data_IF_268607388931
#
_entry.id   IF_268607388931
#
_cell.length_a   1.000
_cell.length_b   1.000
_cell.length_c   1.000
_cell.angle_alpha   90.00
_cell.angle_beta   90.00
_cell.angle_gamma   90.00
#
_symmetry.space_group_name_H-M   'P 1'
#
loop_
_entity.id
_entity.type
_entity.pdbx_description
1 polymer ?
#
# COMPACT_ATOMS: atom_id res chain seq x y z
N UNK A 1 2.78 -14.27 28.79
CA UNK A 1 2.27 -15.92 28.27
C UNK A 1 3.00 -15.28 27.04
N UNK A 2 4.23 -16.10 27.13
CA UNK A 2 4.53 -16.21 25.81
C UNK A 2 4.07 -17.42 24.59
N UNK A 3 4.02 -16.18 23.24
CA UNK A 3 2.97 -17.30 22.46
C UNK A 3 4.06 -18.36 21.83
N UNK A 4 3.08 -19.42 21.97
CA UNK A 4 3.65 -20.62 21.70
C UNK A 4 3.71 -20.60 20.31
N UNK A 5 4.75 -20.73 19.84
CA UNK A 5 5.53 -21.10 18.46
C UNK A 5 4.73 -22.40 17.75
N UNK A 6 3.37 -22.38 16.97
CA UNK A 6 2.98 -23.64 16.35
C UNK A 6 3.60 -23.91 14.79
N UNK A 7 3.60 -24.82 15.05
CA UNK A 7 5.22 -25.59 13.71
C UNK A 7 4.03 -25.41 12.53
N UNK A 8 2.64 -25.89 12.81
CA UNK A 8 1.75 -25.42 12.15
C UNK A 8 1.60 -24.20 11.06
N UNK A 9 2.04 -22.80 12.30
CA UNK A 9 2.24 -21.39 11.40
C UNK A 9 3.50 -21.33 10.79
N UNK A 10 4.72 -21.82 11.62
CA UNK A 10 5.82 -21.55 10.76
C UNK A 10 5.73 -22.02 9.09
N UNK A 11 5.16 -23.27 8.98
CA UNK A 11 4.82 -23.95 7.70
C UNK A 11 3.98 -23.53 6.88
N UNK A 12 2.84 -22.42 7.13
CA UNK A 12 2.28 -21.71 6.38
C UNK A 12 2.88 -20.26 5.94
N UNK A 13 3.75 -19.87 6.58
CA UNK A 13 4.70 -18.47 6.87
C UNK A 13 5.56 -19.39 4.93
N UNK A 14 6.36 -19.85 5.59
CA UNK A 14 7.29 -20.67 4.30
C UNK A 14 6.23 -20.81 2.88
N UNK A 15 5.21 -21.25 3.20
CA UNK A 15 4.41 -21.52 1.69
C UNK A 15 3.99 -20.17 1.25
N UNK A 16 3.65 -19.38 2.06
CA UNK A 16 3.96 -18.02 1.48
C UNK A 16 4.74 -17.45 0.84
N UNK A 17 5.88 -17.15 1.72
CA UNK A 17 6.91 -16.36 0.59
C UNK A 17 7.31 -17.25 -0.24
N UNK A 18 7.44 -18.94 -0.30
CA UNK A 18 7.98 -19.55 -1.57
C UNK A 18 7.02 -19.17 -3.02
N UNK A 19 5.48 -18.59 -2.22
CA UNK A 19 4.51 -18.07 -3.42
C UNK A 19 4.36 -17.11 -3.96
N UNK A 20 4.94 -15.22 -2.96
CA UNK A 20 4.95 -14.38 -2.94
C UNK A 20 6.24 -13.68 -3.36
N UNK A 21 7.23 -14.30 -2.82
CA UNK A 21 8.67 -13.79 -2.88
C UNK A 21 9.64 -14.37 -4.21
N UNK A 22 8.77 -14.27 -5.15
CA UNK A 22 9.72 -14.43 -6.44
C UNK A 22 10.51 -13.68 -7.27
N UNK A 23 11.50 -14.27 -7.83
CA UNK A 23 12.14 -12.84 -9.01
C UNK A 23 10.99 -12.72 -10.10
N UNK A 24 10.37 -14.16 -10.46
CA UNK A 24 9.64 -13.54 -11.48
C UNK A 24 8.19 -12.65 -11.23
N UNK A 25 7.66 -12.83 -9.86
CA UNK A 25 6.57 -12.11 -9.67
C UNK A 25 7.25 -10.14 -9.54
N UNK A 26 8.71 -10.06 -9.36
CA UNK A 26 9.33 -8.84 -9.18
C UNK A 26 9.76 -8.19 -10.57
N UNK A 27 10.26 -9.19 -11.66
CA UNK A 27 10.91 -8.61 -12.96
C UNK A 27 9.41 -8.56 -13.54
N UNK A 28 7.91 -9.31 -12.97
CA UNK A 28 6.85 -8.75 -13.98
C UNK A 28 6.43 -7.44 -13.62
N UNK A 29 6.13 -7.17 -12.46
CA UNK A 29 5.64 -6.07 -11.71
C UNK A 29 6.98 -4.75 -12.36
N UNK A 30 8.28 -4.94 -12.24
CA UNK A 30 8.93 -4.12 -12.85
C UNK A 30 8.87 -3.88 -14.63
N UNK A 31 8.44 -4.80 -15.35
CA UNK A 31 7.86 -4.83 -17.10
C UNK A 31 6.75 -4.26 -17.12
N UNK A 32 5.90 -3.47 -15.99
CA UNK A 32 4.72 -3.41 -15.91
C UNK A 32 4.82 -1.41 -15.67
N UNK A 33 6.01 -1.41 -14.67
CA UNK A 33 6.40 0.15 -14.76
C UNK A 33 6.16 1.14 -16.11
N UNK A 34 6.53 0.52 -16.45
CA UNK A 34 6.67 1.33 -18.02
C UNK A 34 5.00 1.90 -18.40
N UNK A 35 4.05 1.36 -18.36
CA UNK A 35 2.66 1.73 -18.16
C UNK A 35 2.17 2.55 -17.26
N UNK A 36 3.05 2.96 -15.99
CA UNK A 36 2.18 3.69 -14.92
C UNK A 36 1.83 5.12 -15.59
N UNK A 37 3.13 6.14 -16.06
CA UNK A 37 2.58 7.25 -16.90
C UNK A 37 1.90 6.97 -18.11
N UNK A 38 1.68 6.15 -19.06
CA UNK A 38 1.01 5.94 -20.33
C UNK A 38 -0.42 4.95 -20.12
N UNK A 39 -0.69 4.20 -19.12
CA UNK A 39 -1.60 3.33 -18.85
C UNK A 39 -1.58 2.85 -17.39
N UNK A 40 -2.68 3.67 -16.95
CA UNK A 40 -2.05 3.27 -15.40
C UNK A 40 -3.40 2.48 -15.03
N UNK A 41 -3.96 2.62 -16.11
CA UNK A 41 -5.51 1.32 -16.03
C UNK A 41 -4.95 -0.09 -15.69
N UNK A 42 -3.77 -0.20 -17.07
CA UNK A 42 -2.89 -1.78 -16.49
C UNK A 42 -2.22 -1.69 -15.55
N UNK A 43 -1.06 -0.90 -15.46
CA UNK A 43 -0.35 -0.64 -13.96
C UNK A 43 -0.70 -1.24 -12.92
N UNK A 44 -1.82 -0.22 -12.50
CA UNK A 44 -2.67 0.10 -11.34
C UNK A 44 -3.30 -1.30 -11.49
N UNK A 45 -3.73 -1.76 -12.57
CA UNK A 45 -5.04 -2.97 -12.19
C UNK A 45 -4.55 -4.47 -11.96
N UNK A 46 -3.05 -4.63 -12.59
CA UNK A 46 -2.22 -5.91 -12.22
C UNK A 46 -1.69 -5.95 -10.61
N UNK A 47 -0.69 -4.02 -10.86
CA UNK A 47 -0.49 -4.31 -9.10
C UNK A 47 -1.83 -4.39 -8.09
N UNK A 48 -3.10 -3.64 -8.37
CA UNK A 48 -4.49 -4.25 -7.47
C UNK A 48 -4.70 -5.53 -7.43
N UNK A 49 -4.70 -6.45 -8.44
CA UNK A 49 -4.69 -8.48 -8.27
C UNK A 49 -3.30 -8.49 -7.65
N UNK A 50 -1.82 -8.61 -7.53
CA UNK A 50 -0.95 -8.69 -7.14
C UNK A 50 -1.16 -8.30 -5.38
N UNK A 51 -2.03 -7.18 -5.31
CA UNK A 51 -1.91 -7.00 -3.47
C UNK A 51 -3.03 -7.87 -3.22
N UNK A 52 -4.53 -7.63 -3.51
CA UNK A 52 -5.44 -8.68 -3.18
C UNK A 52 -4.78 -10.12 -2.83
N UNK A 53 -4.24 -10.57 -4.07
CA UNK A 53 -3.42 -12.02 -3.88
C UNK A 53 -2.96 -12.41 -2.43
N UNK A 54 -1.71 -11.15 -2.25
CA UNK A 54 -0.51 -11.18 -1.34
C UNK A 54 -1.63 -11.13 0.15
N UNK A 55 -2.96 -10.00 0.45
CA UNK A 55 -3.36 -9.65 1.49
C UNK A 55 -4.29 -11.24 1.74
N UNK A 56 -5.00 -11.77 0.88
CA UNK A 56 -6.12 -13.11 0.90
C UNK A 56 -5.17 -14.23 1.34
N UNK A 57 -4.00 -14.26 0.75
CA UNK A 57 -3.22 -15.50 1.42
C UNK A 57 -2.61 -15.04 2.90
N UNK A 58 -2.10 -13.81 3.50
CA UNK A 58 -1.92 -13.57 4.65
C UNK A 58 -3.19 -13.69 5.41
N UNK A 59 -4.27 -13.47 5.21
CA UNK A 59 -5.43 -13.18 5.95
C UNK A 59 -6.13 -14.57 5.47
N UNK A 60 -5.84 -15.45 4.85
CA UNK A 60 -6.08 -17.07 5.39
C UNK A 60 -5.49 -17.73 6.18
N UNK A 61 -3.75 -17.22 6.45
CA UNK A 61 -2.93 -17.76 7.45
C UNK A 61 -3.47 -17.32 8.44
N UNK A 62 -3.77 -16.25 9.21
CA UNK A 62 -4.13 -16.06 10.04
C UNK A 62 -5.38 -16.14 10.96
N UNK A 63 -6.84 -15.93 9.87
CA UNK A 63 -7.77 -17.05 10.02
C UNK A 63 -7.25 -18.35 9.72
N UNK A 64 -7.93 -19.30 10.57
CA UNK A 64 -8.35 -20.81 9.92
C UNK A 64 -9.55 -20.55 8.85
N UNK A 65 -8.61 -20.60 7.75
CA UNK A 65 -9.77 -20.43 6.58
C UNK A 65 -10.86 -21.64 6.67
N UNK A 66 -12.25 -21.28 6.68
CA UNK A 66 -12.91 -22.44 6.53
C UNK A 66 -12.99 -22.39 4.82
N UNK A 67 -13.57 -23.27 4.19
CA UNK A 67 -13.71 -23.15 2.60
C UNK A 67 -14.40 -22.57 1.94
N UNK A 68 -13.96 -21.60 0.94
CA UNK A 68 -14.21 -20.90 0.49
C UNK A 68 -13.09 -19.53 0.15
N UNK A 69 -13.11 -18.35 -0.45
CA UNK A 69 -12.83 -17.61 -0.71
C UNK A 69 -12.51 -16.22 0.63
N UNK A 70 -11.28 -16.38 1.50
CA UNK A 70 -10.71 -15.58 2.71
C UNK A 70 -11.15 -14.22 2.24
N UNK A 71 -11.55 -13.27 1.95
CA UNK A 71 -11.87 -11.80 1.93
C UNK A 71 -13.18 -11.77 1.81
N UNK A 72 -14.20 -12.77 1.48
CA UNK A 72 -15.58 -12.07 1.17
C UNK A 72 -16.03 -12.09 2.33
N UNK A 73 -16.71 -10.49 2.29
CA UNK A 73 -17.51 -10.20 3.80
C UNK A 73 -16.63 -9.41 4.85
N UNK A 74 -15.27 -9.49 4.28
CA UNK A 74 -14.43 -9.18 5.20
C UNK A 74 -14.45 -7.66 5.02
N UNK A 75 -14.09 -6.57 5.98
CA UNK A 75 -14.08 -4.88 5.88
C UNK A 75 -12.90 -4.70 5.65
N UNK A 76 -12.39 -4.35 4.96
CA UNK A 76 -10.41 -3.75 4.23
C UNK A 76 -10.88 -1.97 3.99
N UNK A 77 -9.82 -1.43 4.99
CA UNK A 77 -9.63 -0.05 4.61
C UNK A 77 -8.00 0.13 3.69
N UNK A 78 -8.10 0.46 3.19
CA UNK A 78 -7.13 1.23 2.13
C UNK A 78 -6.38 2.18 2.42
N UNK A 79 -5.55 2.75 3.42
CA UNK A 79 -5.30 4.38 3.93
C UNK A 79 -4.32 4.79 2.67
N UNK A 80 -4.67 6.04 2.30
CA UNK A 80 -4.08 6.35 1.05
C UNK A 80 -4.16 5.72 -0.56
N UNK A 81 -5.55 5.55 -0.80
CA UNK A 81 -5.77 4.70 -1.50
C UNK A 81 -5.97 4.90 -3.06
N UNK A 82 -5.95 6.62 -2.99
CA UNK A 82 -5.79 7.12 -4.36
C UNK A 82 -6.99 7.43 -5.17
N UNK A 83 -7.08 6.95 -6.43
CA UNK A 83 -8.19 6.58 -7.33
C UNK A 83 -8.93 5.94 -7.13
N UNK A 84 -8.59 5.07 -6.52
CA UNK A 84 -9.53 3.52 -6.22
C UNK A 84 -9.61 2.45 -6.76
N UNK A 85 -8.48 1.98 -7.87
CA UNK A 85 -7.75 0.98 -8.75
C UNK A 85 -8.21 -0.53 -8.08
N UNK A 86 -7.62 -0.29 -6.72
CA UNK A 86 -7.52 -1.10 -5.78
C UNK A 86 -9.49 -1.61 -5.33
N UNK A 87 -10.32 -1.00 -5.29
CA UNK A 87 -11.40 -1.18 -4.76
C UNK A 87 -12.23 -1.99 -6.19
N UNK A 88 -11.73 -1.72 -7.17
CA UNK A 88 -12.09 -2.87 -8.07
C UNK A 88 -11.69 -4.37 -8.13
N UNK A 89 -10.62 -4.50 -8.04
CA UNK A 89 -9.68 -5.76 -7.30
C UNK A 89 -10.66 -6.67 -6.00
N UNK A 90 -10.47 -5.60 -4.69
CA UNK A 90 -10.89 -6.01 -3.95
C UNK A 90 -12.60 -6.17 -3.83
N UNK A 91 -13.40 -5.76 -4.99
CA UNK A 91 -14.89 -6.10 -5.09
C UNK A 91 -15.15 -7.50 -5.60
N UNK A 92 -14.60 -7.51 -6.33
CA UNK A 92 -13.86 -9.19 -7.61
C UNK A 92 -13.57 -10.16 -6.35
N UNK A 93 -13.21 -9.62 -5.24
CA UNK A 93 -12.44 -10.90 -4.02
C UNK A 93 -13.95 -11.03 -3.13
N UNK A 94 -14.81 -9.97 -3.23
CA UNK A 94 -16.25 -10.20 -2.20
C UNK A 94 -15.69 -9.65 -0.75
N UNK A 95 -15.05 -8.42 -0.88
CA UNK A 95 -14.48 -7.62 0.64
C UNK A 95 -15.50 -6.54 0.03
N UNK A 96 -15.68 -6.39 1.29
CA UNK A 96 -16.35 -4.78 1.98
C UNK A 96 -15.11 -4.07 1.78
N UNK A 97 -15.01 -3.16 0.47
CA UNK A 97 -13.51 -2.44 0.58
C UNK A 97 -13.95 -0.59 0.73
N UNK A 98 -13.55 0.00 1.27
CA UNK A 98 -12.76 1.15 1.86
C UNK A 98 -11.46 2.14 1.99
N UNK A 99 -11.96 2.99 1.49
CA UNK A 99 -10.94 4.23 0.92
C UNK A 99 -10.99 4.82 2.35
N UNK A 100 -9.32 5.81 2.59
CA UNK A 100 -9.51 7.04 3.19
C UNK A 100 -8.21 7.54 2.64
N UNK A 101 -8.78 8.85 2.06
CA UNK A 101 -7.67 10.03 1.38
C UNK A 101 -7.84 11.29 0.82
N UNK A 102 -6.74 12.09 1.93
CA UNK A 102 -6.93 13.67 2.13
C UNK A 102 -7.18 14.26 0.33
N UNK A 103 -6.70 13.89 -0.35
CA UNK A 103 -6.83 14.40 -1.25
C UNK A 103 -8.13 14.24 -2.35
N UNK A 104 -8.96 14.85 -2.57
CA UNK A 104 -10.22 14.91 -3.27
C UNK A 104 -9.47 14.64 -4.97
N UNK A 105 -8.65 15.17 -5.06
CA UNK A 105 -7.91 15.25 -6.13
C UNK A 105 -7.75 13.93 -7.42
N UNK A 106 -6.70 13.34 -6.36
CA UNK A 106 -6.34 11.96 -6.45
C UNK A 106 -7.76 10.71 -6.71
N UNK A 107 -8.41 11.59 -5.56
CA UNK A 107 -9.78 10.82 -5.22
C UNK A 107 -10.26 10.78 -6.90
N UNK A 108 -10.63 11.23 -7.53
CA UNK A 108 -11.18 11.83 -8.94
C UNK A 108 -9.98 11.73 -9.87
N UNK A 109 -8.90 11.07 -9.92
CA UNK A 109 -7.83 11.23 -10.76
C UNK A 109 -8.21 9.59 -12.23
N UNK A 110 -8.96 9.16 -11.55
CA UNK A 110 -9.28 7.70 -12.47
C UNK A 110 -10.32 7.93 -12.93
N UNK A 111 -11.57 9.18 -12.22
CA UNK A 111 -12.92 8.63 -12.75
C UNK A 111 -13.52 7.58 -12.20
N UNK A 112 -12.97 6.69 -10.98
CA UNK A 112 -13.92 5.85 -10.59
C UNK A 112 -14.10 6.19 -9.41
N UNK A 113 -15.90 6.03 -9.31
CA UNK A 113 -16.09 6.86 -7.92
C UNK A 113 -17.04 5.42 -7.13
N UNK A 114 -15.90 5.58 -6.64
CA UNK A 114 -16.23 4.36 -4.54
C UNK A 114 -17.35 5.10 -4.06
N UNK A 115 -18.51 4.80 -3.38
CA UNK A 115 -19.00 5.20 -2.45
C UNK A 115 -18.90 5.00 -1.23
N UNK A 116 -17.89 3.88 -0.90
CA UNK A 116 -17.04 3.90 0.58
C UNK A 116 -15.67 3.99 0.43
N UNK A 117 -15.60 5.55 -0.39
CA UNK A 117 -14.38 6.60 0.05
C UNK A 117 -14.73 7.41 0.62
N UNK A 118 -13.84 7.41 1.45
CA UNK A 118 -14.12 8.85 2.90
C UNK A 118 -12.53 10.17 2.81
N UNK A 119 -13.00 11.31 2.65
CA UNK A 119 -12.35 12.14 2.95
C UNK A 119 -11.42 12.30 3.99
N UNK A 120 -10.42 12.00 4.73
CA UNK A 120 -9.74 11.72 5.86
C UNK A 120 -8.08 11.87 6.00
N UNK A 121 -7.40 12.17 7.12
CA UNK A 121 -6.01 11.72 7.32
C UNK A 121 -5.75 10.66 7.70
N UNK A 122 -4.53 10.04 7.25
CA UNK A 122 -3.97 8.84 7.94
C UNK A 122 -3.78 8.80 9.11
N UNK A 123 -3.58 10.09 9.28
CA UNK A 123 -2.88 10.49 11.26
C UNK A 123 -3.64 10.84 12.04
N UNK A 124 -5.08 10.52 11.92
CA UNK A 124 -6.18 11.06 12.09
C UNK A 124 -7.85 10.23 11.32
N UNK A 125 -7.73 9.02 11.77
CA UNK A 125 -8.24 8.41 10.56
C UNK A 125 -10.09 8.73 11.24
N UNK A 126 -11.19 8.52 10.65
CA UNK A 126 -12.27 9.16 10.95
C UNK A 126 -13.11 7.67 11.58
N UNK A 127 -12.38 6.66 11.27
CA UNK A 127 -13.32 5.53 11.94
C UNK A 127 -13.35 5.07 13.18
N UNK A 128 -14.49 4.26 14.02
CA UNK A 128 -13.96 3.60 15.55
C UNK A 128 -12.75 2.83 15.60
N UNK A 129 -12.46 2.05 16.59
CA UNK A 129 -11.65 1.47 16.71
C UNK A 129 -12.36 0.06 16.59
N UNK A 130 -11.19 -1.16 15.89
CA UNK A 130 -11.54 -2.63 15.58
C UNK A 130 -12.63 -2.30 14.83
N UNK A 131 -12.55 -1.72 13.69
CA UNK A 131 -13.61 -1.60 12.64
C UNK A 131 -13.64 -2.41 11.30
N UNK A 132 -12.36 -2.30 11.06
CA UNK A 132 -12.01 -3.45 9.89
C UNK A 132 -11.27 -4.83 10.37
N UNK A 133 -11.54 -5.67 9.38
CA UNK A 133 -10.57 -6.75 9.58
C UNK A 133 -9.18 -6.56 8.75
N UNK A 134 -9.06 -6.55 8.44
CA UNK A 134 -7.90 -5.53 7.11
C UNK A 134 -7.75 -4.49 6.87
N UNK A 135 -6.35 -4.13 7.49
CA UNK A 135 -5.75 -2.22 7.20
C UNK A 135 -4.49 -2.55 5.77
N UNK A 136 -4.85 -2.13 5.60
CA UNK A 136 -3.40 -1.86 4.40
C UNK A 136 -3.06 -0.33 4.30
N UNK A 137 -1.83 -0.02 3.59
CA UNK A 137 -1.50 1.44 3.01
C UNK A 137 0.00 0.95 2.19
N UNK A 138 -0.42 1.39 0.92
CA UNK A 138 0.70 0.98 -0.04
C UNK A 138 1.45 2.20 -0.16
N UNK A 139 2.60 2.54 -0.49
CA UNK A 139 3.71 3.95 -1.25
C UNK A 139 3.07 5.31 -0.58
N UNK A 140 2.27 5.21 0.72
CA UNK A 140 1.81 6.21 1.35
C UNK A 140 2.84 6.87 2.46
N UNK A 141 3.27 6.16 3.83
CA UNK A 141 4.36 6.26 4.70
C UNK A 141 5.13 7.40 4.78
N UNK A 142 5.57 7.48 3.34
CA UNK A 142 6.76 8.05 2.32
C UNK A 142 6.65 9.73 2.67
N UNK A 143 5.20 9.89 2.55
CA UNK A 143 5.12 10.98 2.03
C UNK A 143 4.13 12.10 3.13
N UNK A 144 3.77 11.12 4.18
CA UNK A 144 3.23 11.86 5.41
C UNK A 144 4.33 12.16 6.37
N UNK A 145 3.68 13.27 7.46
CA UNK A 145 4.86 13.67 8.25
C UNK A 145 5.13 13.00 9.55
N UNK A 146 4.54 12.06 9.47
CA UNK A 146 4.83 11.35 10.75
C UNK A 146 4.22 9.83 10.56
N UNK A 147 4.67 9.00 10.06
CA UNK A 147 4.81 7.97 9.58
C UNK A 147 4.05 6.64 10.63
N UNK A 148 4.74 7.30 11.72
CA UNK A 148 4.39 5.89 13.05
C UNK A 148 3.30 6.12 13.55
N UNK A 149 2.11 7.46 13.77
CA UNK A 149 0.93 7.91 14.25
C UNK A 149 0.39 7.30 12.84
N UNK A 150 0.44 7.42 11.56
CA UNK A 150 -0.58 6.31 10.87
C UNK A 150 -0.32 5.47 11.10
N UNK A 151 0.69 4.66 11.34
CA UNK A 151 0.93 3.14 11.44
C UNK A 151 0.17 2.86 13.33
N UNK A 152 0.09 4.02 13.87
CA UNK A 152 -0.96 3.67 15.31
C UNK A 152 -2.36 3.66 14.81
N UNK A 153 -2.99 4.60 13.82
CA UNK A 153 -4.21 4.71 13.82
C UNK A 153 -4.34 3.87 12.97
N UNK A 154 -3.86 3.12 11.72
CA UNK A 154 -4.28 1.99 11.22
C UNK A 154 -4.20 0.70 12.60
N UNK A 155 -3.88 0.90 13.17
CA UNK A 155 -3.61 -0.27 14.62
C UNK A 155 -4.53 -0.55 15.23
N UNK A 156 -5.46 1.07 15.40
CA UNK A 156 -6.12 1.61 16.19
C UNK A 156 -7.66 0.70 15.80
N UNK A 157 -7.82 1.41 14.26
CA UNK A 157 -8.79 1.20 13.71
C UNK A 157 -9.07 -0.69 12.64
N UNK A 158 -7.93 -1.66 13.24
CA UNK A 158 -8.17 -3.05 12.65
C UNK A 158 -8.55 -3.96 13.88
N UNK A 159 -9.32 -4.41 13.64
CA UNK A 159 -9.56 -5.63 14.94
C UNK A 159 -8.93 -6.45 15.54
N UNK A 160 -8.96 -6.76 16.56
CA UNK A 160 -8.31 -7.79 17.47
C UNK A 160 -8.17 -8.98 16.48
N UNK A 161 -6.95 -9.68 16.24
CA UNK A 161 -6.63 -11.04 15.42
C UNK A 161 -6.91 -10.63 13.75
N UNK A 162 -7.08 -9.26 13.90
CA UNK A 162 -7.08 -8.53 12.06
C UNK A 162 -5.96 -8.53 11.63
N UNK A 163 -5.80 -7.71 10.40
CA UNK A 163 -4.43 -7.69 9.48
C UNK A 163 -4.15 -6.33 9.13
N UNK A 164 -3.11 -5.69 9.56
CA UNK A 164 -2.31 -4.62 8.93
C UNK A 164 -1.37 -4.78 8.54
N UNK A 165 -1.32 -4.39 6.67
CA UNK A 165 -0.13 -4.08 5.97
C UNK A 165 0.41 -3.03 5.80
N UNK A 166 1.81 -2.49 6.39
CA UNK A 166 2.11 -1.47 6.22
C UNK A 166 3.62 -1.10 5.42
N UNK A 167 3.12 -0.55 4.12
CA UNK A 167 4.10 -1.00 2.82
C UNK A 167 4.60 0.16 2.57
N UNK A 168 6.09 0.58 2.30
CA UNK A 168 6.61 1.93 1.91
C UNK A 168 7.92 1.98 1.15
N UNK A 169 7.98 2.88 -0.17
CA UNK A 169 9.13 2.76 -0.44
C UNK A 169 10.57 3.27 0.26
N UNK A 170 11.60 2.38 0.33
CA UNK A 170 12.23 2.40 0.71
C UNK A 170 13.48 3.81 0.24
N UNK A 171 14.40 4.56 0.59
CA UNK A 171 14.96 5.63 0.64
C UNK A 171 16.52 5.23 -0.39
N UNK A 172 17.03 3.79 0.01
CA UNK A 172 18.21 3.56 -0.80
C UNK A 172 17.30 2.29 -1.12
N UNK A 173 16.31 2.11 -1.98
CA UNK A 173 15.80 1.21 -3.06
C UNK A 173 15.70 1.98 -4.12
N UNK A 174 15.72 1.44 -5.61
CA UNK A 174 16.17 2.07 -7.01
C UNK A 174 15.02 3.11 -7.36
N UNK A 175 13.76 2.53 -6.56
CA UNK A 175 12.46 3.84 -6.83
C UNK A 175 12.60 4.51 -5.64
N UNK A 176 13.44 5.18 -5.11
CA UNK A 176 13.43 6.22 -3.68
C UNK A 176 13.60 7.24 -3.92
N UNK A 177 14.33 7.81 -5.00
CA UNK A 177 14.20 8.63 -6.05
C UNK A 177 12.83 9.91 -6.35
N UNK A 178 11.84 8.62 -5.95
CA UNK A 178 10.52 9.04 -7.26
C UNK A 178 10.89 9.53 -8.45
N UNK A 179 9.98 10.94 -8.27
CA UNK A 179 10.13 11.64 -9.94
C UNK A 179 11.73 12.10 -10.05
N UNK A 180 12.34 12.11 -8.68
CA UNK A 180 13.93 13.18 -9.18
C UNK A 180 14.64 12.37 -10.03
N UNK A 181 14.23 10.88 -9.92
CA UNK A 181 15.43 9.74 -10.80
C UNK A 181 15.85 8.85 -10.19
N UNK A 182 16.15 7.65 -10.84
CA UNK A 182 16.60 6.41 -10.68
C UNK A 182 17.97 5.92 -9.91
N UNK A 183 19.10 7.31 -9.61
CA UNK A 183 20.09 7.76 -9.06
C UNK A 183 20.27 8.71 -8.09
N UNK A 184 19.68 9.82 -8.93
CA UNK A 184 20.13 11.01 -8.13
C UNK A 184 19.78 11.10 -6.46
N UNK A 185 19.06 10.51 -5.98
CA UNK A 185 19.02 10.56 -4.39
C UNK A 185 19.92 9.76 -3.80
N UNK A 186 20.51 8.72 -4.18
CA UNK A 186 21.99 8.57 -3.73
C UNK A 186 22.94 9.17 -3.67
N UNK A 187 23.33 10.46 -4.23
CA UNK A 187 24.07 11.73 -3.82
C UNK A 187 23.63 12.46 -2.83
N UNK A 188 22.03 12.36 -2.25
CA UNK A 188 21.64 12.99 -1.15
C UNK A 188 19.97 13.52 -1.90
N UNK A 189 19.28 14.21 -0.87
CA UNK A 189 17.75 14.13 -1.36
C UNK A 189 17.86 15.87 -1.95
N UNK A 190 18.51 16.67 -0.93
CA UNK A 190 18.71 18.38 -1.77
C UNK A 190 19.37 18.39 -3.10
N UNK A 191 20.52 17.14 -3.34
CA UNK A 191 20.98 17.01 -4.57
C UNK A 191 20.19 16.97 -5.70
N UNK A 192 19.12 15.86 -5.34
CA UNK A 192 18.09 15.17 -6.01
C UNK A 192 17.27 16.27 -6.46
N UNK A 193 16.26 17.15 -5.74
CA UNK A 193 15.71 18.41 -5.74
C UNK A 193 16.21 19.51 -6.35
N UNK A 194 17.41 19.43 -5.97
CA UNK A 194 17.74 20.95 -7.08
C UNK A 194 17.70 20.47 -8.49
N UNK A 195 18.17 19.20 -8.33
CA UNK A 195 18.47 18.79 -10.23
C UNK A 195 16.91 18.80 -11.28
N UNK A 196 16.41 17.79 -9.84
CA UNK A 196 15.04 17.89 -10.87
C UNK A 196 14.34 19.43 -11.10
N UNK A 197 14.34 20.26 -9.79
CA UNK A 197 13.60 21.74 -10.23
C UNK A 197 14.68 22.68 -11.57
N UNK A 198 15.69 22.12 -11.22
CA UNK A 198 16.64 23.02 -12.48
C UNK A 198 16.09 21.95 -14.28
N UNK A 199 15.41 21.47 -14.43
CA UNK A 199 15.04 20.22 -15.37
C UNK A 199 14.04 20.68 -16.11
N UNK A 200 12.83 20.53 -14.50
CA UNK A 200 11.54 20.64 -14.64
C UNK A 200 10.61 22.31 -14.06
N UNK A 201 11.33 23.14 -13.92
CA UNK A 201 10.94 24.45 -13.49
C UNK A 201 10.14 24.66 -12.59
N UNK A 202 9.99 23.33 -11.95
CA UNK A 202 9.29 23.29 -10.79
C UNK A 202 9.98 22.30 -9.38
N UNK A 203 9.46 22.49 -8.36
CA UNK A 203 9.84 21.55 -7.35
C UNK A 203 9.41 20.62 -7.08
N UNK A 204 10.22 18.89 -6.74
CA UNK A 204 9.64 17.62 -6.81
C UNK A 204 8.28 17.66 -6.51
N UNK A 205 7.15 16.78 -6.47
CA UNK A 205 6.30 16.63 -5.68
C UNK A 205 6.09 16.00 -4.12
N UNK A 206 7.24 14.77 -3.97
CA UNK A 206 7.44 14.08 -3.26
C UNK A 206 9.10 14.96 -2.22
N UNK A 207 8.35 16.08 -1.60
CA UNK A 207 9.90 16.56 -0.79
C UNK A 207 10.35 15.48 0.39
N UNK A 208 8.99 15.21 1.04
CA UNK A 208 9.19 14.66 2.58
C UNK A 208 10.02 13.90 2.05
N UNK A 209 10.36 12.69 1.74
CA UNK A 209 11.14 11.89 1.50
C UNK A 209 13.00 12.20 1.09
N UNK A 210 12.75 13.64 0.84
CA UNK A 210 14.33 13.93 0.13
C UNK A 210 15.22 14.33 1.52
N UNK A 211 14.28 14.44 2.87
CA UNK A 211 14.42 15.52 3.97
C UNK A 211 15.12 14.47 5.24
N UNK A 212 14.24 13.02 5.25
CA UNK A 212 14.42 12.12 6.19
C UNK A 212 16.29 11.54 6.14
N UNK A 213 16.87 12.37 5.36
CA UNK A 213 18.46 11.32 5.21
C UNK A 213 19.50 12.49 5.87
N UNK A 214 18.88 13.10 6.72
CA UNK A 214 20.06 13.83 7.21
C UNK A 214 20.22 13.05 9.19
#
# INVERSE_FOLDING_TARGET
>A
MSPKNHPSRQRQTLRFFRRRATLGRSLGLLSDFKYEQTRPDIFYGHLAEDTVGLIRDIYAGVREAGKGEPLRGAKILDVGGGPGYFGVAFDKAGADYYTCEPDVGEMAAAGIKLQTSVRGSGLDLPFLSDAFDVTYSSNVAEHVPDPWRMANEMLRVTKPGGVMIYSYTVWLGPFGGHETGLWQHYVGGEFAARRYEKKMGKPPKNRCLLYTSD
#
